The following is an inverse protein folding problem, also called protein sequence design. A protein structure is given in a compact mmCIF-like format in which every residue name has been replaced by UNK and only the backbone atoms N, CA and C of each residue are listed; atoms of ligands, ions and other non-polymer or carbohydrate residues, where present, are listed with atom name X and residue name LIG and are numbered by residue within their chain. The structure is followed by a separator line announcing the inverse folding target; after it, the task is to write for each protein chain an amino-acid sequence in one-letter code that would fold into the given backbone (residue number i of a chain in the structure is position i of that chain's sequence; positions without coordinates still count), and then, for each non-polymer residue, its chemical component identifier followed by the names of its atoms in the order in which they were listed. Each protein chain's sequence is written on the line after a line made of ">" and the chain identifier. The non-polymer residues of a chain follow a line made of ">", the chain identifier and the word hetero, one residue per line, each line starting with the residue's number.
data_IF_194551494121
#
_entry.id   IF_194551494121
#
_cell.length_a   1.000
_cell.length_b   1.000
_cell.length_c   1.000
_cell.angle_alpha   90.00
_cell.angle_beta   90.00
_cell.angle_gamma   90.00
#
_symmetry.space_group_name_H-M   'P 1'
#
loop_
_entity.id
_entity.type
_entity.pdbx_description
1 polymer ?
#
# COMPACT_ATOMS: atom_id res chain seq x y z
N UNK A 1 -15.23 -16.51 1.06
CA UNK A 1 -15.51 -15.83 -0.04
C UNK A 1 -13.71 -14.76 0.18
N UNK A 2 -13.24 -14.76 -1.08
CA UNK A 2 -12.00 -13.89 -1.41
C UNK A 2 -12.26 -12.77 -0.97
N UNK A 3 -11.61 -11.62 0.01
CA UNK A 3 -12.24 -10.37 -0.37
C UNK A 3 -11.26 -9.91 -1.08
N UNK A 4 -12.21 -8.61 -2.00
CA UNK A 4 -10.89 -7.76 -2.49
C UNK A 4 -10.58 -6.70 -1.78
N UNK A 5 -9.23 -6.86 -1.19
CA UNK A 5 -8.14 -6.31 -0.87
C UNK A 5 -7.17 -5.04 -1.50
N UNK A 6 -7.51 -3.46 -1.39
CA UNK A 6 -6.45 -3.13 -1.84
C UNK A 6 -5.49 -2.27 -1.09
N UNK A 7 -3.96 -2.37 -1.41
CA UNK A 7 -2.92 -1.63 -1.00
C UNK A 7 -3.06 0.10 -1.22
N UNK A 8 -2.93 0.45 -0.29
CA UNK A 8 -2.29 2.43 0.32
C UNK A 8 -1.50 2.72 0.54
N UNK A 9 -0.75 3.44 -0.41
CA UNK A 9 0.87 4.67 0.06
C UNK A 9 0.99 5.53 -0.06
N UNK A 10 0.15 5.76 0.87
CA UNK A 10 -0.07 7.86 1.13
C UNK A 10 2.11 8.52 0.97
N UNK A 11 2.05 8.74 -0.36
CA UNK A 11 3.62 9.24 -0.42
C UNK A 11 3.71 10.77 -0.97
N UNK A 12 2.31 11.44 -0.93
CA UNK A 12 2.21 12.74 -1.91
C UNK A 12 2.51 13.96 -1.42
N UNK A 13 2.59 14.06 0.27
CA UNK A 13 3.02 14.90 1.28
C UNK A 13 3.66 14.59 2.86
N UNK A 14 4.64 14.21 1.87
CA UNK A 14 5.43 14.01 2.98
C UNK A 14 6.70 15.31 3.04
N UNK A 15 6.97 15.52 4.01
CA UNK A 15 8.21 16.73 4.93
C UNK A 15 9.59 15.90 4.46
N UNK A 16 10.63 16.06 4.01
CA UNK A 16 11.59 15.95 4.28
C UNK A 16 12.20 16.55 5.49
N UNK A 17 12.38 15.89 6.65
CA UNK A 17 13.20 16.21 8.04
C UNK A 17 14.77 15.86 7.13
N UNK A 18 15.42 15.19 6.24
CA UNK A 18 16.73 14.49 6.10
C UNK A 18 17.43 15.97 4.86
N UNK A 19 18.37 16.25 4.86
CA UNK A 19 18.93 17.48 4.47
C UNK A 19 19.52 16.33 3.19
N UNK A 20 18.99 15.64 2.34
CA UNK A 20 19.92 14.57 1.57
C UNK A 20 19.34 15.07 0.15
N UNK A 21 20.14 14.79 -0.98
CA UNK A 21 19.83 15.41 -2.13
C UNK A 21 18.91 14.59 -3.23
N UNK A 22 18.35 13.43 -3.00
CA UNK A 22 17.64 12.76 -3.42
C UNK A 22 15.90 12.22 -2.52
N UNK A 23 15.05 11.91 -3.10
CA UNK A 23 13.84 11.76 -2.23
C UNK A 23 14.19 10.30 -1.10
N UNK A 24 14.17 10.69 -0.13
CA UNK A 24 13.91 9.85 0.89
C UNK A 24 13.62 8.47 0.97
N UNK A 25 12.18 8.52 0.50
CA UNK A 25 11.30 7.17 -0.10
C UNK A 25 12.26 5.70 -0.94
N UNK A 26 13.76 6.37 -1.47
CA UNK A 26 14.74 5.48 -1.80
C UNK A 26 15.76 5.61 -0.87
N UNK A 27 15.84 5.44 -0.30
CA UNK A 27 16.77 5.11 0.87
C UNK A 27 16.87 3.66 0.95
N UNK A 28 17.92 3.58 0.69
CA UNK A 28 18.22 1.53 1.46
C UNK A 28 17.52 1.38 2.69
N UNK A 29 16.85 0.23 2.65
CA UNK A 29 16.31 -0.99 3.95
C UNK A 29 17.16 -1.73 4.19
N UNK A 30 17.89 -2.49 2.85
CA UNK A 30 18.60 -3.32 2.62
C UNK A 30 19.27 -3.37 0.98
N UNK A 31 19.78 -4.17 1.25
CA UNK A 31 20.60 -4.31 -0.43
C UNK A 31 19.40 -4.80 -1.52
N UNK A 32 19.34 -3.67 -2.31
CA UNK A 32 18.60 -3.71 -3.39
C UNK A 32 17.21 -3.78 -3.02
N UNK A 33 17.00 -2.80 -1.92
CA UNK A 33 15.61 -2.49 -1.38
C UNK A 33 15.69 -1.41 -0.46
N UNK A 34 15.21 -0.58 -1.14
CA UNK A 34 14.45 0.63 -0.69
C UNK A 34 13.11 0.86 0.30
N UNK A 35 12.65 2.51 0.92
CA UNK A 35 11.57 2.32 1.79
C UNK A 35 10.26 2.00 0.82
N UNK A 36 10.34 2.84 -0.36
CA UNK A 36 8.81 2.60 -1.31
C UNK A 36 8.65 1.32 -1.55
N UNK A 37 9.54 0.15 -1.49
CA UNK A 37 9.88 -1.27 -2.52
C UNK A 37 9.38 -2.03 -0.88
N UNK A 38 10.17 -1.69 0.15
CA UNK A 38 9.56 -2.33 1.19
C UNK A 38 7.82 -2.06 1.47
N UNK A 39 7.53 -0.93 1.25
CA UNK A 39 5.85 -0.96 1.57
C UNK A 39 5.28 -1.74 0.23
N UNK A 40 5.63 -1.63 -0.80
CA UNK A 40 4.69 -2.35 -2.19
C UNK A 40 4.96 -4.08 -1.35
N UNK A 41 5.95 -4.33 -0.64
CA UNK A 41 5.95 -6.26 -0.63
C UNK A 41 5.08 -6.03 0.69
N UNK A 42 5.31 -5.04 1.52
CA UNK A 42 3.76 -5.14 2.19
C UNK A 42 2.75 -5.13 1.99
N UNK A 43 1.99 -4.12 1.42
CA UNK A 43 1.03 -4.64 0.57
C UNK A 43 0.99 -6.38 -0.04
N UNK A 44 1.77 -6.56 -0.74
CA UNK A 44 1.83 -7.72 -1.41
C UNK A 44 1.85 -8.74 -0.32
N UNK A 45 2.52 -8.70 0.62
CA UNK A 45 2.65 -9.89 1.55
C UNK A 45 1.14 -9.73 2.77
N UNK A 46 0.77 -8.52 2.66
CA UNK A 46 -0.78 -8.54 3.48
C UNK A 46 -1.90 -9.41 2.34
N UNK A 47 -1.30 -9.46 1.25
CA UNK A 47 -2.43 -10.18 0.54
C UNK A 47 -3.24 -9.35 -0.61
N UNK A 48 -3.30 -8.28 -1.07
CA UNK A 48 -3.69 -7.06 -1.70
C UNK A 48 -4.05 -7.82 -3.09
N UNK A 49 -4.72 -7.21 -3.83
CA UNK A 49 -4.78 -7.36 -5.27
C UNK A 49 -4.61 -6.34 -5.97
N UNK A 50 -4.43 -5.17 -5.51
CA UNK A 50 -4.30 -3.89 -5.79
C UNK A 50 -3.39 -3.34 -5.06
N UNK A 51 -2.48 -2.58 -5.84
CA UNK A 51 -1.07 -2.03 -5.05
C UNK A 51 -1.70 -0.04 -5.91
N UNK A 52 -2.45 1.04 -5.12
CA UNK A 52 -2.06 2.49 -4.89
C UNK A 52 -1.42 3.46 -4.22
N UNK A 53 -0.43 4.00 -5.27
CA UNK A 53 0.54 4.23 -5.04
C UNK A 53 0.27 5.91 -5.01
N UNK A 54 -0.49 7.40 -4.08
CA UNK A 54 -0.93 8.42 -4.31
C UNK A 54 0.39 9.32 -3.89
N UNK A 55 1.15 9.70 -5.02
CA UNK A 55 2.35 10.55 -5.38
C UNK A 55 2.20 11.50 -6.12
N UNK A 56 2.70 13.09 -5.86
CA UNK A 56 3.10 14.18 -6.38
C UNK A 56 3.27 13.91 -7.69
N UNK A 57 3.20 14.36 -8.90
CA UNK A 57 3.92 14.73 -10.04
C UNK A 57 5.08 14.70 -10.37
N UNK A 58 6.10 15.09 -9.48
CA UNK A 58 7.41 15.68 -8.92
C UNK A 58 7.97 14.04 -8.69
N UNK A 59 7.42 13.35 -8.11
CA UNK A 59 7.96 11.97 -7.76
C UNK A 59 7.21 11.10 -8.09
N UNK A 60 6.31 10.52 -8.82
CA UNK A 60 5.60 9.88 -9.60
C UNK A 60 6.33 9.24 -10.48
N UNK A 61 7.04 9.73 -11.61
CA UNK A 61 7.94 9.25 -12.77
C UNK A 61 9.47 8.34 -11.61
N UNK A 62 9.85 8.94 -10.86
CA UNK A 62 10.90 8.01 -10.28
C UNK A 62 10.55 6.87 -9.72
N UNK A 63 9.48 7.49 -8.62
CA UNK A 63 8.89 6.39 -8.05
C UNK A 63 8.04 4.67 -8.65
N UNK A 64 7.44 4.97 -10.01
CA UNK A 64 7.55 4.29 -10.95
C UNK A 64 8.44 3.39 -11.45
N UNK A 65 9.30 4.32 -12.14
CA UNK A 65 10.26 3.84 -12.29
C UNK A 65 11.23 2.64 -11.35
N UNK A 66 11.42 2.97 -10.23
CA UNK A 66 11.88 2.14 -9.04
C UNK A 66 11.65 0.83 -8.87
N UNK A 67 10.15 1.15 -8.51
CA UNK A 67 8.97 -0.03 -8.35
C UNK A 67 8.22 -0.42 -9.33
N UNK A 68 7.88 -0.11 -10.58
CA UNK A 68 7.33 -0.31 -11.68
C UNK A 68 5.74 -0.52 -11.43
N UNK A 69 5.24 -1.44 -12.20
CA UNK A 69 3.60 -1.57 -12.52
C UNK A 69 3.33 -2.57 -12.08
N UNK A 70 3.90 -3.78 -11.23
CA UNK A 70 3.29 -4.73 -10.81
C UNK A 70 4.31 -5.24 -9.82
N UNK A 71 4.21 -6.30 -8.79
CA UNK A 71 4.76 -7.40 -7.84
C UNK A 71 4.43 -8.17 -7.90
N UNK A 72 4.98 -9.44 -7.37
CA UNK A 72 5.07 -10.75 -7.54
C UNK A 72 4.31 -10.65 -5.71
N UNK A 73 3.16 -11.72 -4.95
CA UNK A 73 2.90 -12.28 -4.51
C UNK A 73 4.02 -13.07 -3.63
N UNK A 74 4.28 -12.32 -2.86
CA UNK A 74 5.77 -13.47 -1.82
C UNK A 74 5.20 -14.79 -1.57
N UNK A 75 3.97 -14.80 -1.37
CA UNK A 75 3.16 -16.10 -0.71
C UNK A 75 2.91 -17.05 -1.58
N UNK A 76 2.43 -16.64 -2.46
CA UNK A 76 2.30 -17.67 -4.06
C UNK A 76 3.47 -17.77 -4.47
N UNK A 77 4.53 -16.88 -4.74
CA UNK A 77 5.62 -16.88 -5.12
C UNK A 77 6.59 -18.44 -4.28
N UNK A 78 6.52 -17.92 -3.16
CA UNK A 78 7.24 -19.17 -2.21
C UNK A 78 6.45 -20.40 -3.20
N UNK A 79 5.59 -20.62 -2.96
CA UNK A 79 4.66 -22.02 -3.24
C UNK A 79 5.06 -22.74 -4.66
N UNK A 80 5.43 -21.45 -5.32
CA UNK A 80 5.39 -21.83 -6.56
C UNK A 80 7.15 -22.75 -6.78
N UNK A 81 7.60 -22.27 -5.75
CA UNK A 81 9.12 -22.42 -6.09
C UNK A 81 9.45 -23.67 -5.20
N UNK A 82 8.37 -24.27 -4.26
CA UNK A 82 8.22 -25.81 -3.44
C UNK A 82 7.51 -26.01 -4.11
N UNK A 83 6.41 -26.41 -5.75
CA UNK A 83 5.67 -27.11 -6.12
C UNK A 83 6.57 -26.97 -7.55
N UNK A 84 6.27 -28.50 -8.13
CA UNK A 84 6.51 -29.06 -9.71
C UNK A 84 5.92 -28.50 -10.66
N UNK A 85 4.84 -28.06 -10.60
CA UNK A 85 4.32 -27.58 -11.49
C UNK A 85 4.30 -26.06 -11.81
N UNK A 86 5.49 -25.63 -12.90
CA UNK A 86 5.55 -24.35 -13.37
C UNK A 86 4.52 -23.69 -13.83
N UNK A 87 4.27 -22.12 -13.52
CA UNK A 87 3.68 -21.33 -14.12
C UNK A 87 2.17 -20.64 -14.00
N UNK A 88 1.33 -21.40 -13.38
CA UNK A 88 0.22 -20.83 -12.81
C UNK A 88 0.02 -20.49 -11.04
N UNK A 89 0.89 -20.40 -10.92
CA UNK A 89 0.43 -19.92 -9.46
C UNK A 89 1.10 -18.33 -8.89
N UNK A 90 1.97 -18.47 -9.91
CA UNK A 90 2.52 -16.63 -9.91
C UNK A 90 0.97 -15.77 -9.82
N UNK A 91 1.27 -14.62 -8.52
CA UNK A 91 0.17 -13.67 -8.72
C UNK A 91 0.88 -12.57 -8.60
N UNK A 92 0.36 -12.00 -9.80
CA UNK A 92 0.65 -10.65 -9.92
C UNK A 92 -0.19 -9.72 -9.54
N UNK A 93 0.52 -8.56 -8.18
CA UNK A 93 -0.59 -8.04 -8.00
C UNK A 93 -0.05 -6.37 -8.86
N UNK A 94 -1.35 -5.73 -9.85
CA UNK A 94 -1.24 -4.49 -10.70
C UNK A 94 -1.14 -3.41 -9.17
N UNK A 95 0.14 -2.55 -9.58
CA UNK A 95 0.49 -1.24 -8.89
C UNK A 95 -0.15 -0.18 -9.87
N UNK A 96 -1.15 1.14 -9.52
CA UNK A 96 -1.79 1.93 -9.64
C UNK A 96 -1.05 3.28 -9.05
N UNK A 97 -0.82 4.58 -10.16
CA UNK A 97 -0.23 5.61 -9.52
C UNK A 97 -1.15 6.73 -9.54
N UNK A 98 -1.65 7.62 -9.16
CA UNK A 98 -2.32 8.04 -8.36
C UNK A 98 -2.05 9.46 -8.01
N UNK A 99 -2.37 10.45 -8.85
CA UNK A 99 -1.50 12.21 -8.71
C UNK A 99 -2.57 13.14 -7.95
N UNK A 100 -2.66 13.58 -7.16
CA UNK A 100 -3.22 14.85 -6.17
C UNK A 100 -3.51 15.98 -7.50
N UNK A 101 -4.67 16.27 -7.67
CA UNK A 101 -5.11 17.69 -8.17
C UNK A 101 -4.70 18.80 -7.90
N UNK A 102 -4.01 19.67 -8.73
CA UNK A 102 -2.88 21.06 -8.52
C UNK A 102 -4.35 21.82 -7.31
N UNK A 103 -5.45 21.70 -7.83
CA UNK A 103 -6.49 22.62 -6.91
C UNK A 103 -6.27 21.65 -5.30
N UNK A 104 -6.03 20.62 -5.13
CA UNK A 104 -5.84 20.58 -3.68
C UNK A 104 -4.46 20.29 -3.08
N UNK A 105 -3.40 20.50 -3.79
CA UNK A 105 -2.29 20.41 -3.28
C UNK A 105 -1.60 21.04 -2.02
N UNK A 106 -2.30 22.58 -2.16
CA UNK A 106 -2.24 23.47 -0.86
C UNK A 106 -2.97 23.51 0.52
N UNK A 107 -4.42 22.70 -0.52
CA UNK A 107 -5.38 22.81 0.62
C UNK A 107 -5.73 21.92 1.34
N UNK A 108 -4.81 20.62 1.21
CA UNK A 108 -5.70 19.38 1.54
C UNK A 108 -3.75 18.52 1.87
N UNK A 109 -2.75 19.47 2.89
CA UNK A 109 -1.60 18.64 2.81
C UNK A 109 -1.45 17.61 4.01
N UNK A 110 -1.94 16.96 3.99
CA UNK A 110 -2.02 15.55 4.77
C UNK A 110 -1.80 14.36 4.56
N UNK A 111 -1.24 13.51 4.65
CA UNK A 111 -1.75 11.77 5.00
C UNK A 111 -2.84 11.08 4.70
N UNK A 112 -4.01 12.22 5.70
CA UNK A 112 -5.22 11.80 5.55
C UNK A 112 -5.69 11.73 4.47
N UNK A 113 -5.76 12.97 3.77
CA UNK A 113 -5.93 13.12 2.07
C UNK A 113 -5.53 12.31 1.29
N UNK A 114 -4.10 12.41 1.61
CA UNK A 114 -3.52 11.09 0.43
C UNK A 114 -4.11 10.18 0.45
N UNK A 115 -4.36 9.32 1.53
CA UNK A 115 -5.29 8.07 2.42
C UNK A 115 -6.66 7.82 1.56
N UNK A 116 -7.22 9.00 1.77
CA UNK A 116 -8.74 9.36 1.00
C UNK A 116 -8.80 9.26 -0.40
N UNK A 117 -8.04 9.69 -0.93
CA UNK A 117 -7.71 9.80 -2.54
C UNK A 117 -7.43 8.76 -3.10
N UNK A 118 -6.49 8.16 -2.45
CA UNK A 118 -5.95 6.83 -3.03
C UNK A 118 -7.03 5.83 -2.99
N UNK A 119 -8.13 5.98 -1.78
CA UNK A 119 -9.09 4.82 -1.72
C UNK A 119 -10.49 4.80 -2.68
N UNK A 120 -10.67 6.46 -2.63
CA UNK A 120 -11.40 7.20 -4.04
C UNK A 120 -10.84 6.52 -5.24
N UNK A 121 -9.80 6.70 -5.91
CA UNK A 121 -9.10 6.47 -6.97
C UNK A 121 -9.18 4.66 -7.02
N UNK A 122 -9.15 4.18 -6.25
CA UNK A 122 -9.08 2.25 -6.45
C UNK A 122 -10.67 2.17 -6.52
N UNK A 123 -11.56 2.81 -5.37
CA UNK A 123 -13.05 2.36 -5.16
C UNK A 123 -13.78 2.78 -6.86
N UNK A 124 -13.69 4.29 -7.26
CA UNK A 124 -13.99 5.13 -8.72
C UNK A 124 -13.20 3.94 -9.97
N UNK A 125 -12.05 3.67 -9.80
CA UNK A 125 -11.92 2.74 -11.18
C UNK A 125 -12.38 1.61 -11.46
N UNK A 126 -12.19 0.66 -10.05
CA UNK A 126 -12.99 -0.94 -9.86
C UNK A 126 -14.05 -0.81 -10.01
N UNK A 127 -14.95 0.09 -9.55
CA UNK A 127 -16.21 0.08 -9.56
C UNK A 127 -16.81 0.56 -11.39
N UNK A 128 -15.70 1.54 -12.06
CA UNK A 128 -16.09 1.53 -13.24
C UNK A 128 -15.77 0.41 -14.82
N UNK A 129 -15.31 -0.32 -13.64
CA UNK A 129 -15.10 -1.70 -14.41
C UNK A 129 -16.16 -2.85 -13.96
N UNK A 130 -15.81 -2.89 -12.95
CA UNK A 130 -17.06 -4.33 -12.29
C UNK A 130 -17.57 -3.83 -11.17
N UNK A 131 -18.79 -3.35 -10.80
CA UNK A 131 -18.70 -3.73 -9.31
C UNK A 131 -18.32 -4.96 -7.96
N UNK A 132 -18.16 -5.91 -8.67
CA UNK A 132 -17.30 -7.64 -8.14
C UNK A 132 -15.63 -7.03 -7.87
N UNK A 133 -15.09 -5.95 -8.87
CA UNK A 133 -13.66 -5.42 -8.45
C UNK A 133 -13.44 -4.39 -7.53
N UNK A 134 -14.80 -4.22 -7.08
CA UNK A 134 -14.45 -3.02 -6.28
C UNK A 134 -14.03 -3.74 -5.04
N UNK A 135 -12.77 -2.83 -4.26
CA UNK A 135 -12.66 -3.49 -3.23
C UNK A 135 -13.63 -3.38 -1.88
N UNK A 136 -13.69 -4.09 -0.83
CA UNK A 136 -14.13 -4.43 0.42
C UNK A 136 -13.65 -3.99 1.32
N UNK A 137 -11.98 -3.82 1.42
CA UNK A 137 -11.05 -3.19 2.46
C UNK A 137 -9.75 -2.68 1.66
N UNK A 138 -9.50 -1.85 2.59
CA UNK A 138 -7.62 -1.03 2.33
C UNK A 138 -6.71 -1.16 3.41
N UNK A 139 -5.17 -1.56 2.98
CA UNK A 139 -4.59 -1.87 4.04
C UNK A 139 -3.45 -0.57 3.75
N UNK A 140 -3.32 0.20 4.67
CA UNK A 140 -2.62 1.16 4.25
C UNK A 140 -1.02 0.98 5.58
N UNK A 141 0.02 1.19 4.06
CA UNK A 141 1.45 0.69 4.39
C UNK A 141 2.23 2.61 4.80
N UNK A 142 2.79 2.72 5.25
CA UNK A 142 3.13 3.59 5.22
C UNK A 142 5.20 3.37 4.77
N UNK A 143 6.10 3.98 4.05
CA UNK A 143 7.03 3.74 3.73
C UNK A 143 8.04 3.94 5.06
N UNK A 144 7.96 5.10 5.57
CA UNK A 144 8.79 5.16 6.79
C UNK A 144 8.67 4.07 7.78
N UNK A 145 7.56 3.74 8.18
CA UNK A 145 7.31 2.62 8.85
C UNK A 145 8.31 1.14 8.96
N UNK A 146 9.75 1.37 9.41
CA UNK A 146 10.30 0.12 9.45
C UNK A 146 10.26 -1.03 10.07
N UNK A 147 9.71 -2.18 9.49
CA UNK A 147 9.29 -3.06 10.69
C UNK A 147 10.02 -4.85 9.79
N UNK A 148 9.40 -5.58 10.85
CA UNK A 148 9.67 -7.13 10.23
C UNK A 148 8.36 -7.23 9.25
N UNK A 149 8.56 -7.47 7.28
CA UNK A 149 7.76 -7.92 6.68
C UNK A 149 7.20 -9.19 7.42
N UNK A 150 7.85 -9.74 8.05
CA UNK A 150 7.34 -11.49 8.11
C UNK A 150 6.22 -11.01 9.03
N UNK A 151 5.63 -10.64 9.74
CA UNK A 151 4.62 -9.97 10.96
C UNK A 151 3.62 -10.24 9.95
N UNK A 152 3.57 -9.39 8.77
CA UNK A 152 2.14 -8.85 8.25
C UNK A 152 2.00 -10.22 7.53
N UNK A 153 2.90 -11.46 6.83
CA UNK A 153 2.73 -12.13 6.52
C UNK A 153 1.69 -13.52 7.38
N UNK A 154 2.55 -13.29 8.60
CA UNK A 154 1.76 -14.30 9.78
C UNK A 154 0.47 -13.90 9.58
N UNK A 155 0.03 -12.38 9.92
CA UNK A 155 -1.09 -12.16 10.49
C UNK A 155 -2.09 -11.46 8.49
N UNK A 156 -1.47 -11.99 7.43
CA UNK A 156 -2.33 -12.18 6.49
C UNK A 156 -3.99 -12.28 6.42
N UNK A 157 -3.93 -13.58 6.56
CA UNK A 157 -5.63 -13.84 7.57
C UNK A 157 -6.61 -12.79 8.15
N UNK A 158 -5.72 -12.46 9.04
CA UNK A 158 -6.59 -11.43 10.04
C UNK A 158 -6.40 -9.84 8.95
N UNK A 159 -5.63 -9.81 8.56
CA UNK A 159 -5.50 -8.42 7.92
C UNK A 159 -6.48 -8.45 6.49
N UNK A 160 -7.47 -9.38 6.21
CA UNK A 160 -7.85 -10.05 4.71
C UNK A 160 -9.46 -10.67 5.73
N UNK A 161 -9.73 -10.36 6.85
CA UNK A 161 -10.99 -10.54 7.82
C UNK A 161 -11.73 -8.74 7.71
N UNK A 162 -13.12 -9.62 6.85
CA UNK A 162 -14.28 -8.18 6.47
C UNK A 162 -14.59 -7.64 7.41
N UNK A 163 -14.43 -8.08 8.97
CA UNK A 163 -15.52 -7.35 9.83
C UNK A 163 -14.95 -6.80 10.32
N UNK A 164 -12.94 -6.53 10.46
CA UNK A 164 -12.42 -5.88 11.54
C UNK A 164 -12.01 -4.80 10.87
N UNK A 165 -11.12 -3.35 11.12
CA UNK A 165 -10.64 -2.52 10.76
C UNK A 165 -9.58 -3.33 12.35
N UNK A 166 -7.78 -3.35 11.57
CA UNK A 166 -6.80 -3.74 12.25
C UNK A 166 -5.67 -2.03 12.35
N UNK A 167 -5.47 -1.78 14.01
CA UNK A 167 -4.25 -1.08 13.65
C UNK A 167 -3.22 -1.50 14.64
N UNK A 168 -2.47 -1.82 13.48
CA UNK A 168 -0.98 -2.49 14.33
C UNK A 168 -0.35 -1.45 15.36
N UNK A 169 0.36 -2.15 16.07
CA UNK A 169 0.84 -1.22 17.35
C UNK A 169 2.45 -2.03 17.78
N UNK A 170 3.27 -0.68 17.70
CA UNK A 170 4.45 -1.02 18.68
C UNK A 170 4.58 -0.09 20.16
N UNK A 171 5.16 -0.87 20.88
CA UNK A 171 5.42 -0.48 22.20
C UNK A 171 3.88 0.46 22.66
N UNK A 172 2.79 -0.06 22.42
CA UNK A 172 1.61 0.35 22.66
C UNK A 172 1.19 1.61 21.95
N UNK A 173 1.83 1.92 21.07
CA UNK A 173 1.76 3.18 19.63
C UNK A 173 1.02 2.51 18.71
N UNK A 174 0.15 3.29 17.72
CA UNK A 174 -0.28 3.47 16.92
C UNK A 174 0.10 4.42 16.15
N UNK A 175 -0.66 4.59 14.31
CA UNK A 175 -0.61 5.42 13.54
C UNK A 175 -1.91 6.92 14.18
N UNK A 176 -2.84 6.63 14.83
CA UNK A 176 -3.33 7.55 16.03
C UNK A 176 -2.04 8.29 16.93
N UNK A 177 -1.77 7.58 17.22
CA UNK A 177 0.00 8.14 17.74
C UNK A 177 0.92 8.66 17.46
N UNK A 178 0.27 9.27 16.05
CA UNK A 178 1.69 9.92 14.85
C UNK A 178 2.89 8.75 14.62
N UNK A 179 2.45 7.49 14.90
CA UNK A 179 3.51 6.34 14.33
C UNK A 179 3.22 5.68 12.89
N UNK A 180 4.22 5.48 11.98
CA UNK A 180 4.06 5.03 10.33
C UNK A 180 3.98 3.77 10.59
N UNK A 181 2.60 3.23 11.35
CA UNK A 181 2.44 1.93 11.69
C UNK A 181 1.43 1.71 10.70
N UNK A 182 1.46 0.51 9.40
CA UNK A 182 0.01 -0.10 9.12
C UNK A 182 -1.11 0.44 9.94
N UNK A 183 -2.44 -0.05 8.99
CA UNK A 183 -3.32 -0.42 9.74
C UNK A 183 -4.80 -0.48 8.94
N UNK A 184 -5.77 -1.05 8.47
CA UNK A 184 -7.08 -1.07 7.93
C UNK A 184 -8.11 -0.56 7.84
N UNK A 185 -8.76 -0.38 6.91
CA UNK A 185 -9.99 0.39 6.95
C UNK A 185 -11.20 -0.29 5.88
N UNK A 186 -12.20 -0.68 6.25
CA UNK A 186 -13.59 -0.96 5.69
C UNK A 186 -13.94 -0.70 4.66
N UNK A 187 -14.45 -0.90 3.89
CA UNK A 187 -15.18 0.15 2.50
C UNK A 187 -16.32 0.64 2.93
N UNK A 188 -16.92 0.44 4.26
CA UNK A 188 -18.06 0.56 4.84
C UNK A 188 -17.50 1.84 5.44
N UNK A 189 -16.35 2.03 6.83
CA UNK A 189 -16.22 3.05 7.22
C UNK A 189 -15.68 4.46 6.32
N UNK A 190 -15.25 3.83 5.30
CA UNK A 190 -14.50 4.99 3.73
C UNK A 190 -16.01 5.64 3.51
N UNK A 191 -16.89 5.11 3.34
CA UNK A 191 -18.16 5.87 3.20
C UNK A 191 -18.67 6.77 3.82
N UNK A 192 -18.36 6.93 5.82
CA UNK A 192 -18.07 7.35 6.49
C UNK A 192 -17.38 8.82 6.36
N UNK A 193 -16.17 8.85 5.80
CA UNK A 193 -15.81 9.84 6.14
C UNK A 193 -15.97 10.55 4.58
#
# INVERSE_FOLDING_TARGET
>A
MSIHLSGIIPIANYETELNISFPELLLPVSDGFNLIQKSVYECAAAGCNTIWIVANDDLAPIIRKTVGDWVYDPVYYKRDMESKFYSQLRKEVPIYYVGIKPKDQDKRDSYGWSILEGIHAAYMTSYKISKWLTPEKYFISFPFGVFDIYFIRQHRKLIRDKQQNLFFKYNGQSVADNQYLPFTMTGEDFKLC
#
